data_IF_731747238601
#
_entry.id   IF_731747238601
#
_cell.length_a   1.000
_cell.length_b   1.000
_cell.length_c   1.000
_cell.angle_alpha   90.00
_cell.angle_beta   90.00
_cell.angle_gamma   90.00
#
_symmetry.space_group_name_H-M   'P 1'
#
loop_
_entity.id
_entity.type
_entity.pdbx_description
1 polymer ?
#
# COMPACT_ATOMS: atom_id res chain seq x y z
N UNK A 1 -46.75 26.68 -67.64
CA UNK A 1 -46.58 27.99 -66.82
C UNK A 1 -46.29 27.57 -65.40
N UNK A 2 -45.79 26.83 -64.83
CA UNK A 2 -45.72 26.12 -63.41
C UNK A 2 -44.24 26.47 -62.84
N UNK A 3 -44.59 27.29 -61.68
CA UNK A 3 -43.70 27.68 -60.78
C UNK A 3 -43.19 26.92 -59.65
N UNK A 4 -41.48 27.01 -60.07
CA UNK A 4 -41.27 26.23 -58.80
C UNK A 4 -40.58 26.68 -57.48
N UNK A 5 -41.01 26.64 -56.21
CA UNK A 5 -40.26 27.10 -55.34
C UNK A 5 -39.58 26.40 -54.88
N UNK A 6 -38.41 26.77 -54.44
CA UNK A 6 -37.18 26.10 -53.53
C UNK A 6 -37.58 26.39 -52.23
N UNK A 7 -37.63 25.74 -51.11
CA UNK A 7 -37.08 25.84 -49.89
C UNK A 7 -36.15 25.32 -49.83
N UNK A 8 -35.08 26.22 -48.94
CA UNK A 8 -34.13 25.70 -48.24
C UNK A 8 -34.11 25.66 -46.61
N UNK A 9 -33.88 24.30 -46.44
CA UNK A 9 -33.84 23.70 -44.93
C UNK A 9 -32.68 24.34 -44.76
N UNK A 10 -32.06 25.30 -43.88
CA UNK A 10 -31.55 25.64 -42.60
C UNK A 10 -31.17 24.67 -41.64
N UNK A 11 -29.75 23.82 -41.53
CA UNK A 11 -29.56 22.80 -40.47
C UNK A 11 -28.51 23.44 -39.48
N UNK A 12 -29.49 23.90 -38.39
CA UNK A 12 -28.52 24.57 -37.26
C UNK A 12 -28.14 23.58 -36.74
N UNK A 13 -26.77 23.75 -36.74
CA UNK A 13 -25.56 23.36 -35.76
C UNK A 13 -25.80 23.60 -34.39
N UNK A 14 -26.56 23.28 -33.60
CA UNK A 14 -25.85 23.30 -32.22
C UNK A 14 -24.94 22.99 -31.45
N UNK A 15 -24.08 23.60 -31.23
CA UNK A 15 -23.05 23.12 -30.40
C UNK A 15 -23.30 23.19 -28.66
N UNK A 16 -22.79 22.01 -28.47
CA UNK A 16 -23.02 21.72 -27.04
C UNK A 16 -22.11 22.36 -25.97
N UNK A 17 -21.87 23.53 -25.72
CA UNK A 17 -20.66 23.93 -24.92
C UNK A 17 -20.77 23.18 -23.64
N UNK A 18 -20.07 22.05 -23.51
CA UNK A 18 -19.90 21.09 -22.52
C UNK A 18 -19.21 22.00 -21.02
N UNK A 19 -19.54 22.90 -20.50
CA UNK A 19 -18.92 23.17 -19.40
C UNK A 19 -18.37 22.34 -18.42
N UNK A 20 -17.60 22.67 -18.45
CA UNK A 20 -16.68 21.90 -17.17
C UNK A 20 -16.88 22.65 -15.90
N UNK A 21 -17.66 21.71 -14.89
CA UNK A 21 -17.92 21.92 -13.92
C UNK A 21 -16.33 22.69 -13.23
N UNK A 22 -16.19 23.63 -12.88
CA UNK A 22 -14.68 24.23 -11.84
C UNK A 22 -14.35 23.22 -10.87
N UNK A 23 -13.72 22.63 -10.65
CA UNK A 23 -12.91 22.05 -9.48
C UNK A 23 -13.66 22.53 -8.36
N UNK A 24 -14.28 21.40 -7.53
CA UNK A 24 -14.55 21.87 -6.05
C UNK A 24 -13.50 22.47 -5.36
N UNK A 25 -12.78 23.27 -4.79
CA UNK A 25 -12.11 23.19 -3.38
C UNK A 25 -12.49 22.98 -2.57
N UNK A 26 -12.16 21.80 -1.73
CA UNK A 26 -12.38 21.50 -0.27
C UNK A 26 -12.04 22.73 0.88
N UNK A 27 -12.97 22.88 1.28
CA UNK A 27 -12.68 23.97 2.35
C UNK A 27 -11.93 23.50 3.19
N UNK A 28 -11.22 25.09 3.79
CA UNK A 28 -10.38 24.37 5.16
C UNK A 28 -10.75 23.47 6.17
N UNK A 29 -10.03 23.12 6.83
CA UNK A 29 -10.47 21.90 8.09
C UNK A 29 -11.03 23.18 9.38
N UNK A 30 -11.75 23.09 9.70
CA UNK A 30 -12.29 23.25 11.16
C UNK A 30 -11.97 22.75 12.16
N UNK A 31 -11.51 23.06 13.07
CA UNK A 31 -10.52 22.60 14.27
C UNK A 31 -11.73 22.82 15.45
N UNK A 32 -11.55 22.54 16.69
CA UNK A 32 -11.39 20.92 16.49
C UNK A 32 -11.59 19.88 15.63
N UNK A 33 -10.77 19.22 14.89
CA UNK A 33 -11.03 18.24 14.08
C UNK A 33 -11.13 16.78 15.15
N UNK A 34 -12.63 16.05 14.97
CA UNK A 34 -12.55 15.14 15.62
C UNK A 34 -12.72 13.74 14.86
N UNK A 35 -11.97 12.81 14.61
CA UNK A 35 -11.99 11.51 13.77
C UNK A 35 -12.33 10.13 14.82
N UNK A 36 -12.64 8.96 13.94
CA UNK A 36 -12.98 7.37 14.87
C UNK A 36 -11.44 7.27 14.06
N UNK A 37 -10.38 6.43 14.60
CA UNK A 37 -9.17 6.33 14.18
C UNK A 37 -9.17 4.88 14.94
N UNK A 38 -9.54 3.98 14.32
CA UNK A 38 -9.01 2.27 14.89
C UNK A 38 -9.52 2.40 16.11
N UNK A 39 -10.85 2.53 16.22
CA UNK A 39 -11.63 2.57 17.39
C UNK A 39 -11.53 3.30 18.71
N UNK A 40 -10.75 4.44 18.09
CA UNK A 40 -10.35 5.30 19.51
C UNK A 40 -10.69 6.74 18.79
N UNK A 41 -11.35 7.19 19.30
CA UNK A 41 -11.53 8.73 19.07
C UNK A 41 -10.00 9.74 19.29
N UNK A 42 -9.86 10.33 18.00
CA UNK A 42 -8.50 11.26 18.19
C UNK A 42 -9.26 12.64 17.78
N UNK A 43 -9.32 13.84 18.62
CA UNK A 43 -9.16 14.95 18.49
C UNK A 43 -8.21 16.03 17.90
N UNK A 44 -7.53 16.45 17.31
CA UNK A 44 -6.86 17.78 16.92
C UNK A 44 -7.64 18.88 17.12
N UNK A 45 -6.94 19.55 17.61
CA UNK A 45 -7.31 21.01 18.01
C UNK A 45 -6.62 22.02 16.85
N UNK A 46 -5.57 21.63 16.41
CA UNK A 46 -5.40 22.38 15.10
C UNK A 46 -4.27 21.54 14.05
N UNK A 47 -4.14 22.37 13.07
CA UNK A 47 -3.25 21.55 12.21
C UNK A 47 -2.07 21.02 13.02
N UNK A 48 -1.24 19.98 12.32
CA UNK A 48 -0.22 19.80 13.35
C UNK A 48 1.13 20.69 12.34
N UNK A 49 1.99 20.81 13.29
CA UNK A 49 3.31 21.29 12.70
C UNK A 49 4.69 20.99 12.96
N UNK A 50 4.63 19.92 13.47
CA UNK A 50 5.72 18.91 14.00
C UNK A 50 4.99 17.62 14.52
N UNK A 51 4.96 17.21 12.76
CA UNK A 51 4.84 15.72 12.87
C UNK A 51 5.93 14.84 12.55
N UNK A 52 6.01 13.56 13.23
CA UNK A 52 6.80 12.40 13.30
C UNK A 52 6.16 11.38 11.91
N UNK A 53 6.49 10.99 10.83
CA UNK A 53 5.92 9.65 10.35
C UNK A 53 6.30 8.29 10.74
N UNK A 54 5.53 7.37 11.69
CA UNK A 54 6.21 6.93 12.41
C UNK A 54 5.80 4.59 11.60
N UNK A 55 6.80 4.56 10.87
CA UNK A 55 6.47 3.77 10.21
C UNK A 55 6.71 5.01 8.64
N UNK A 56 7.09 3.34 7.50
CA UNK A 56 7.52 4.14 6.13
C UNK A 56 6.32 4.64 5.36
N UNK A 57 4.97 3.54 5.49
CA UNK A 57 4.13 3.97 4.58
C UNK A 57 3.23 5.47 5.32
N UNK A 58 3.09 5.85 6.38
CA UNK A 58 2.72 6.83 7.21
C UNK A 58 3.17 8.18 6.69
N UNK A 59 5.15 7.96 6.76
CA UNK A 59 6.06 8.69 6.59
C UNK A 59 5.54 9.43 4.46
N UNK A 60 5.46 8.15 4.09
CA UNK A 60 5.78 8.22 2.69
C UNK A 60 4.10 9.14 2.12
N UNK A 61 3.28 8.92 2.89
CA UNK A 61 1.77 9.74 2.65
C UNK A 61 1.75 11.19 3.21
N UNK A 62 2.44 11.16 4.44
CA UNK A 62 2.94 12.88 3.99
C UNK A 62 3.74 13.43 3.60
N UNK A 63 4.90 12.70 3.10
CA UNK A 63 5.51 13.30 2.07
C UNK A 63 4.55 13.58 0.53
N UNK A 64 3.89 12.68 0.03
CA UNK A 64 2.90 12.73 -1.23
C UNK A 64 2.25 14.19 -0.58
N UNK A 65 1.74 14.84 0.59
CA UNK A 65 0.55 15.39 0.14
C UNK A 65 1.99 16.92 0.88
N UNK A 66 3.21 16.33 0.35
CA UNK A 66 3.12 17.74 -0.07
C UNK A 66 3.84 18.43 1.69
N UNK A 67 4.16 17.78 3.07
CA UNK A 67 4.10 18.02 3.85
C UNK A 67 5.56 17.76 4.83
N UNK A 68 6.60 17.81 4.23
CA UNK A 68 7.92 17.51 4.72
C UNK A 68 8.34 18.91 5.34
N UNK A 69 8.00 20.07 5.73
CA UNK A 69 8.44 21.02 6.00
C UNK A 69 7.75 21.45 7.53
N UNK A 70 6.66 20.45 7.70
CA UNK A 70 5.88 19.96 8.97
C UNK A 70 6.22 18.83 9.36
N UNK A 71 7.35 18.29 8.97
CA UNK A 71 7.90 16.91 9.70
C UNK A 71 9.37 17.53 10.23
N UNK A 72 9.07 16.57 11.57
CA UNK A 72 10.26 17.18 12.16
C UNK A 72 11.06 15.65 12.62
N UNK A 73 10.04 14.54 12.01
CA UNK A 73 11.26 12.93 12.00
C UNK A 73 10.45 12.32 11.01
N UNK A 74 11.16 10.99 10.52
CA UNK A 74 10.78 9.88 10.74
C UNK A 74 11.32 8.74 11.25
N UNK A 75 10.71 7.77 11.42
CA UNK A 75 11.14 6.12 12.52
C UNK A 75 10.76 5.22 11.44
N UNK A 76 11.38 4.19 11.61
CA UNK A 76 10.95 2.71 11.24
C UNK A 76 10.91 2.94 9.91
N UNK A 77 11.98 2.72 9.19
CA UNK A 77 12.34 2.73 7.61
C UNK A 77 12.82 1.33 7.05
N UNK A 78 12.24 0.70 6.93
CA UNK A 78 12.60 -0.35 6.36
C UNK A 78 13.39 -0.90 4.84
N UNK A 79 13.09 0.04 4.28
CA UNK A 79 13.30 -0.01 2.70
C UNK A 79 13.39 1.69 2.07
N UNK A 80 14.44 1.37 0.79
CA UNK A 80 14.35 2.41 0.36
C UNK A 80 13.10 3.56 0.10
N UNK A 81 12.98 4.94 0.02
CA UNK A 81 12.45 5.64 0.02
C UNK A 81 11.55 5.89 -1.58
N UNK A 82 10.38 5.90 -1.69
CA UNK A 82 9.72 5.79 -3.29
C UNK A 82 10.80 6.72 -4.24
N UNK A 83 11.06 6.54 -5.21
CA UNK A 83 12.54 7.68 -6.32
C UNK A 83 11.47 8.92 -6.01
N UNK A 84 10.57 9.16 -6.36
CA UNK A 84 9.75 10.51 -6.59
C UNK A 84 9.60 11.14 -5.15
N UNK A 85 10.18 10.81 -4.22
CA UNK A 85 9.87 10.90 -2.78
C UNK A 85 11.35 11.72 -2.33
N UNK A 86 12.27 11.35 -3.12
CA UNK A 86 13.93 11.11 -2.71
C UNK A 86 14.12 12.37 -1.87
N UNK A 87 14.05 13.39 -2.96
CA UNK A 87 14.10 15.32 -2.68
C UNK A 87 13.24 15.65 -1.66
N UNK A 88 12.02 15.53 -1.74
CA UNK A 88 10.97 15.45 -0.14
C UNK A 88 11.51 15.20 1.16
N UNK A 89 12.10 13.71 1.09
CA UNK A 89 12.83 12.71 2.10
C UNK A 89 13.99 13.40 2.73
N UNK A 90 14.60 14.07 1.66
CA UNK A 90 16.05 14.49 2.20
C UNK A 90 16.33 15.24 3.05
N UNK A 91 14.82 16.07 3.20
CA UNK A 91 14.86 17.31 3.71
C UNK A 91 14.40 16.88 5.15
N UNK A 92 13.83 15.91 5.56
CA UNK A 92 13.51 15.08 6.78
C UNK A 92 14.41 14.38 7.30
N UNK A 93 14.49 14.57 8.39
CA UNK A 93 15.67 13.93 9.69
C UNK A 93 14.73 12.15 9.70
N UNK A 94 15.86 11.36 9.32
CA UNK A 94 15.57 10.16 9.55
C UNK A 94 16.11 10.19 11.50
N UNK A 95 15.50 9.68 12.07
CA UNK A 95 15.60 9.19 13.40
C UNK A 95 16.16 8.03 13.72
N UNK A 96 16.11 6.99 12.73
CA UNK A 96 16.53 5.33 12.74
C UNK A 96 15.81 5.01 11.93
N UNK A 97 16.05 3.67 11.38
CA UNK A 97 15.71 3.23 10.18
C UNK A 97 14.96 1.52 11.12
N UNK A 98 15.40 1.72 12.46
CA UNK A 98 15.12 0.41 13.22
C UNK A 98 13.78 0.95 14.11
N UNK A 99 13.64 0.45 15.30
CA UNK A 99 12.95 0.57 15.92
C UNK A 99 13.18 1.48 17.38
N UNK A 100 12.57 3.05 17.08
CA UNK A 100 13.28 4.01 18.12
C UNK A 100 12.30 3.98 19.56
N UNK A 101 12.83 4.63 20.50
CA UNK A 101 12.79 4.95 21.90
C UNK A 101 11.54 5.77 22.05
N UNK A 102 10.91 5.83 22.64
CA UNK A 102 9.90 7.44 22.94
C UNK A 102 10.35 8.23 23.49
N UNK A 103 11.49 8.39 24.32
CA UNK A 103 12.19 9.34 24.41
C UNK A 103 13.13 10.31 23.39
N UNK A 104 13.42 9.27 22.24
CA UNK A 104 13.92 10.04 21.18
C UNK A 104 12.79 10.35 20.15
N UNK A 105 11.83 9.92 20.29
CA UNK A 105 10.65 10.68 19.18
C UNK A 105 10.00 11.97 20.31
N UNK A 106 10.33 12.10 20.97
CA UNK A 106 10.01 13.59 21.90
C UNK A 106 10.61 14.19 21.97
N UNK A 107 12.26 13.74 22.01
CA UNK A 107 13.51 14.88 22.07
C UNK A 107 13.09 15.67 20.35
N UNK A 108 12.71 15.33 19.62
CA UNK A 108 11.69 16.18 18.42
C UNK A 108 10.49 17.06 19.05
N UNK A 109 10.03 17.20 20.03
CA UNK A 109 9.59 17.72 20.38
C UNK A 109 7.91 17.64 19.00
N UNK A 110 7.44 16.64 19.18
CA UNK A 110 6.04 16.23 17.61
C UNK A 110 4.79 16.67 18.65
N UNK A 111 3.96 17.53 17.76
CA UNK A 111 2.66 17.98 18.32
C UNK A 111 2.15 16.54 16.99
N UNK A 112 2.34 15.88 16.67
CA UNK A 112 1.72 14.41 15.80
C UNK A 112 2.84 13.54 15.87
N UNK A 113 1.61 12.52 15.14
CA UNK A 113 2.78 11.14 15.09
C UNK A 113 1.64 10.41 14.18
N UNK A 114 1.63 10.03 12.86
CA UNK A 114 1.34 9.37 11.86
C UNK A 114 2.27 7.86 11.84
N UNK A 115 0.97 7.18 12.60
CA UNK A 115 1.92 6.17 12.77
C UNK A 115 1.24 4.94 11.57
N UNK A 116 2.22 3.48 11.00
CA UNK A 116 1.90 2.79 10.29
C UNK A 116 0.87 1.52 10.62
N UNK A 117 1.34 1.31 12.13
CA UNK A 117 1.54 -0.49 12.16
C UNK A 117 1.22 -0.33 14.19
N UNK A 118 -0.10 -1.14 13.77
CA UNK A 118 -0.37 -1.52 15.58
C UNK A 118 0.46 -2.01 16.67
N UNK A 119 1.53 -2.94 16.24
CA UNK A 119 2.41 -2.97 17.17
C UNK A 119 3.63 -1.85 17.24
N UNK A 120 3.26 -0.58 16.80
CA UNK A 120 3.69 0.94 17.25
C UNK A 120 4.02 1.52 18.11
N UNK A 121 2.09 1.47 18.44
CA UNK A 121 1.39 2.01 19.43
C UNK A 121 0.54 1.21 19.74
N UNK A 122 0.12 0.09 19.94
CA UNK A 122 -1.31 -0.86 20.49
C UNK A 122 -0.64 -0.70 22.30
N UNK A 123 -1.57 -2.10 22.63
CA UNK A 123 -1.57 -2.10 24.07
C UNK A 123 -0.27 -3.17 24.12
N UNK A 124 0.51 -3.80 23.04
CA UNK A 124 1.70 -4.48 23.14
C UNK A 124 3.12 -4.03 22.92
N UNK A 125 2.87 -2.78 22.31
CA UNK A 125 3.67 -1.88 21.85
C UNK A 125 4.64 -1.99 23.00
N UNK A 126 6.44 -1.93 22.34
CA UNK A 126 7.42 -1.87 23.15
C UNK A 126 7.71 -0.93 23.80
N UNK A 127 7.25 0.37 22.57
CA UNK A 127 7.85 1.94 22.88
C UNK A 127 6.64 2.53 23.14
N UNK A 128 5.74 2.94 23.11
CA UNK A 128 4.64 3.58 23.74
C UNK A 128 3.56 3.55 23.59
N UNK A 129 2.05 3.07 24.38
CA UNK A 129 0.61 3.47 23.97
C UNK A 129 0.71 4.46 23.40
N UNK A 130 -0.79 4.90 22.37
CA UNK A 130 -1.17 6.00 22.60
C UNK A 130 -1.46 6.99 23.31
N UNK A 131 -2.33 6.20 24.73
CA UNK A 131 -2.48 7.30 25.47
C UNK A 131 -0.84 7.76 26.48
N UNK A 132 0.33 7.48 26.42
CA UNK A 132 1.49 7.75 26.67
C UNK A 132 2.09 8.87 25.72
N UNK A 133 1.37 9.05 24.60
CA UNK A 133 1.42 9.83 23.61
C UNK A 133 0.53 11.15 23.83
N UNK A 134 -0.67 10.74 24.02
CA UNK A 134 -1.60 11.78 24.51
C UNK A 134 -1.35 12.47 25.97
N UNK A 135 -1.06 11.53 26.70
CA UNK A 135 -0.67 12.53 28.48
C UNK A 135 0.41 13.48 28.03
N UNK A 136 1.48 13.36 27.48
CA UNK A 136 2.27 14.75 26.75
C UNK A 136 1.66 15.69 25.69
N UNK A 137 0.51 14.97 25.40
CA UNK A 137 0.36 16.30 23.95
C UNK A 137 -0.08 16.43 23.14
N UNK A 138 0.72 14.81 22.64
CA UNK A 138 1.23 14.35 21.16
C UNK A 138 0.03 13.46 20.82
N UNK A 139 -0.64 13.92 19.90
CA UNK A 139 -1.84 13.41 19.03
C UNK A 139 -1.64 11.92 17.93
N UNK A 140 -1.65 10.82 18.32
CA UNK A 140 -1.56 9.90 17.30
C UNK A 140 -2.64 9.45 16.68
N UNK A 141 -2.06 8.87 14.70
CA UNK A 141 -2.96 8.25 14.06
C UNK A 141 -2.83 7.40 13.24
N UNK A 142 -3.39 6.37 13.76
CA UNK A 142 -3.05 4.73 13.07
C UNK A 142 -3.49 4.79 11.94
N UNK A 143 -2.55 3.95 11.09
CA UNK A 143 -3.28 3.78 9.56
C UNK A 143 -4.50 3.26 9.82
N UNK A 144 -5.58 3.40 9.09
CA UNK A 144 -6.70 2.45 9.34
C UNK A 144 -6.47 1.12 7.85
N UNK A 145 -5.61 0.98 7.21
CA UNK A 145 -5.22 -0.36 6.36
C UNK A 145 -4.41 -1.63 7.27
N UNK A 146 -4.07 -0.95 8.61
CA UNK A 146 -3.62 -1.88 9.64
C UNK A 146 -4.51 -1.95 10.71
N UNK A 147 -5.58 -1.44 10.68
CA UNK A 147 -6.78 -2.22 11.74
C UNK A 147 -7.40 -3.50 11.39
N UNK A 148 -6.28 -4.37 11.71
CA UNK A 148 -7.04 -5.93 11.47
C UNK A 148 -7.84 -5.98 12.91
N UNK A 149 -9.04 -7.04 12.39
CA UNK A 149 -9.54 -7.69 13.51
C UNK A 149 -8.60 -9.12 14.81
N UNK A 150 -7.99 -8.50 15.52
CA UNK A 150 -7.39 -8.96 16.26
C UNK A 150 -8.24 -10.78 16.81
N UNK A 151 -9.09 -10.79 16.31
CA UNK A 151 -9.99 -12.19 16.78
C UNK A 151 -9.35 -13.53 17.20
N UNK A 152 -7.88 -13.48 16.45
CA UNK A 152 -7.14 -14.80 16.08
C UNK A 152 -5.45 -14.22 17.18
N UNK A 153 -5.35 -14.69 18.36
CA UNK A 153 -4.15 -13.92 19.24
C UNK A 153 -3.39 -14.83 18.98
N UNK A 154 -3.50 -15.76 18.03
CA UNK A 154 -2.07 -16.84 17.36
C UNK A 154 -1.40 -16.14 16.10
N UNK A 155 -2.73 -15.07 15.80
CA UNK A 155 -1.15 -14.58 14.47
C UNK A 155 -1.13 -13.23 14.64
N UNK A 156 0.17 -13.21 14.99
CA UNK A 156 1.06 -12.17 15.30
C UNK A 156 0.65 -10.56 14.28
N UNK A 157 0.63 -10.98 12.93
CA UNK A 157 -0.19 -10.03 11.97
C UNK A 157 -1.24 -9.63 11.71
N UNK A 158 -2.65 -10.63 12.55
CA UNK A 158 -3.43 -10.59 12.51
C UNK A 158 -4.36 -11.27 11.06
N UNK A 159 -5.32 -11.53 10.79
CA UNK A 159 -6.08 -12.18 9.75
C UNK A 159 -7.25 -11.67 9.11
N UNK A 160 -7.74 -11.41 8.28
CA UNK A 160 -8.75 -11.07 7.18
C UNK A 160 -9.52 -11.79 7.25
N UNK A 161 -11.02 -11.44 7.48
CA UNK A 161 -12.20 -12.04 7.23
C UNK A 161 -12.96 -11.74 5.32
N UNK A 162 -12.07 -10.85 5.04
CA UNK A 162 -12.46 -10.04 3.56
C UNK A 162 -11.22 -9.41 3.00
N UNK A 163 -11.19 -9.21 1.47
CA UNK A 163 -10.03 -9.32 0.68
C UNK A 163 -9.67 -7.63 1.10
N UNK A 164 -8.37 -7.21 1.44
CA UNK A 164 -7.81 -5.50 1.53
C UNK A 164 -8.13 -4.90 0.08
N UNK A 165 -8.11 -3.77 0.58
CA UNK A 165 -8.68 -2.53 -0.85
C UNK A 165 -7.89 -1.79 -0.39
N UNK A 166 -7.67 -0.63 -1.62
CA UNK A 166 -7.16 0.46 -1.41
C UNK A 166 -8.24 1.56 -0.39
N UNK A 167 -9.54 1.40 -0.02
CA UNK A 167 -10.13 2.29 0.39
C UNK A 167 -10.03 2.71 1.41
N UNK A 168 -9.34 1.62 2.51
CA UNK A 168 -8.53 2.19 3.79
C UNK A 168 -7.22 2.98 3.67
N UNK A 169 -6.98 2.89 2.89
CA UNK A 169 -5.59 3.71 2.01
C UNK A 169 -5.82 4.95 1.44
N UNK A 170 -7.05 5.29 1.13
CA UNK A 170 -7.67 6.27 0.84
C UNK A 170 -8.02 7.18 1.98
N UNK A 171 -8.93 6.30 2.75
CA UNK A 171 -9.48 6.72 4.10
C UNK A 171 -8.24 7.84 4.49
N UNK A 172 -7.18 6.92 4.78
CA UNK A 172 -5.76 7.92 5.59
C UNK A 172 -5.43 8.64 4.86
N UNK A 173 -5.22 8.77 3.47
CA UNK A 173 -4.47 9.76 3.02
C UNK A 173 -6.15 10.89 3.11
N UNK A 174 -7.05 10.34 2.96
CA UNK A 174 -8.44 12.17 3.18
C UNK A 174 -8.51 12.23 4.31
N UNK A 175 -8.22 11.65 5.84
CA UNK A 175 -8.12 11.75 6.52
C UNK A 175 -6.88 12.67 7.10
N UNK A 176 -5.80 12.34 6.50
CA UNK A 176 -4.47 12.69 7.10
C UNK A 176 -4.47 14.54 6.68
N UNK A 177 -4.68 14.26 5.42
CA UNK A 177 -5.21 15.83 4.19
C UNK A 177 -6.16 16.44 4.66
N UNK A 178 -6.95 16.30 6.31
CA UNK A 178 -7.85 17.14 6.52
C UNK A 178 -7.47 17.27 7.69
N UNK A 179 -6.38 16.46 8.79
CA UNK A 179 -5.67 16.63 9.85
C UNK A 179 -4.85 17.72 9.35
N UNK A 180 -3.97 17.99 8.36
CA UNK A 180 -3.16 19.15 8.31
C UNK A 180 -3.61 20.03 7.09
N UNK A 181 -4.56 20.37 7.22
CA UNK A 181 -5.86 21.75 6.74
C UNK A 181 -5.00 21.67 4.77
N UNK A 182 -4.57 20.47 4.21
CA UNK A 182 -4.43 20.25 2.85
C UNK A 182 -5.32 19.30 1.96
N UNK A 183 -6.78 19.22 2.52
CA UNK A 183 -8.06 18.12 1.69
C UNK A 183 -7.64 18.51 0.18
N UNK A 184 -7.28 19.52 -0.27
CA UNK A 184 -7.28 19.46 -1.75
C UNK A 184 -5.93 18.53 -2.48
N UNK A 185 -4.92 18.55 -1.60
CA UNK A 185 -3.72 17.78 -1.93
C UNK A 185 -4.10 16.32 -2.01
N UNK A 186 -4.68 15.81 -0.65
CA UNK A 186 -5.39 14.31 -0.57
C UNK A 186 -6.54 13.82 -1.53
N UNK A 187 -7.32 14.80 -1.86
CA UNK A 187 -8.13 14.62 -2.74
C UNK A 187 -7.41 14.00 -4.36
N UNK A 188 -6.68 14.91 -4.69
CA UNK A 188 -6.04 14.92 -6.46
C UNK A 188 -5.59 13.63 -5.75
N UNK A 189 -4.40 13.24 -4.81
CA UNK A 189 -3.66 11.87 -4.64
C UNK A 189 -4.94 11.04 -4.92
N UNK A 190 -5.72 10.43 -4.09
CA UNK A 190 -6.67 9.76 -4.00
C UNK A 190 -7.04 9.43 -5.81
N UNK A 191 -7.15 10.65 -6.16
CA UNK A 191 -7.77 10.78 -7.52
C UNK A 191 -6.72 9.70 -8.53
N UNK A 192 -5.45 10.17 -8.31
CA UNK A 192 -4.46 9.58 -8.75
C UNK A 192 -4.32 8.15 -8.83
N UNK A 193 -4.28 7.98 -7.22
CA UNK A 193 -4.12 6.08 -7.08
C UNK A 193 -5.22 5.40 -7.87
N UNK A 194 -6.92 5.85 -7.75
CA UNK A 194 -8.20 5.64 -8.29
C UNK A 194 -8.10 5.33 -10.02
N UNK A 195 -7.36 5.98 -10.63
CA UNK A 195 -6.91 5.76 -11.99
C UNK A 195 -6.26 5.17 -12.64
N UNK A 196 -4.72 4.89 -11.64
CA UNK A 196 -4.03 3.91 -11.70
C UNK A 196 -4.50 2.75 -11.23
N UNK A 197 -5.45 2.58 -10.31
CA UNK A 197 -6.21 0.87 -9.93
C UNK A 197 -6.95 0.77 -11.12
N UNK A 198 -7.85 1.67 -11.42
CA UNK A 198 -8.75 1.47 -12.99
C UNK A 198 -7.83 1.05 -14.29
N UNK A 199 -6.67 1.90 -14.35
CA UNK A 199 -6.51 1.24 -15.15
C UNK A 199 -5.47 -0.03 -15.77
N UNK A 200 -5.20 -0.61 -14.36
CA UNK A 200 -4.71 -1.97 -13.59
C UNK A 200 -6.06 -3.20 -13.91
N UNK A 201 -7.18 -2.81 -13.26
CA UNK A 201 -7.97 -3.47 -14.08
C UNK A 201 -8.48 -3.47 -14.90
N UNK A 202 -8.39 -2.35 -15.98
CA UNK A 202 -8.76 -2.60 -17.11
C UNK A 202 -7.58 -3.40 -18.31
N UNK A 203 -6.50 -3.59 -18.18
CA UNK A 203 -5.60 -3.88 -18.91
C UNK A 203 -5.54 -5.37 -18.64
N UNK A 204 -6.16 -5.80 -17.56
CA UNK A 204 -6.43 -7.70 -17.00
C UNK A 204 -7.79 -7.69 -17.66
N UNK A 205 -8.90 -7.10 -17.80
CA UNK A 205 -9.99 -7.57 -18.29
C UNK A 205 -10.61 -8.07 -19.76
N UNK A 206 -9.41 -8.23 -20.44
CA UNK A 206 -9.33 -8.11 -21.96
C UNK A 206 -9.21 -9.87 -22.30
N UNK A 207 -8.24 -10.49 -20.85
CA UNK A 207 -7.77 -11.62 -21.71
C UNK A 207 -8.32 -12.63 -20.98
N UNK A 208 -9.42 -12.31 -20.15
CA UNK A 208 -9.84 -13.46 -19.25
C UNK A 208 -9.30 -14.64 -18.94
N UNK A 209 -7.92 -14.58 -18.69
CA UNK A 209 -7.17 -15.11 -17.91
C UNK A 209 -7.27 -14.93 -16.12
N UNK A 210 -7.47 -15.99 -15.37
CA UNK A 210 -7.64 -16.42 -14.02
C UNK A 210 -6.32 -16.62 -13.32
N UNK A 211 -5.37 -16.10 -13.71
CA UNK A 211 -3.93 -16.73 -13.06
C UNK A 211 -3.86 -16.53 -11.59
N UNK A 212 -3.22 -17.93 -11.10
CA UNK A 212 -2.68 -17.94 -10.08
C UNK A 212 -1.09 -17.62 -9.40
N UNK A 213 -1.76 -17.35 -7.91
CA UNK A 213 -0.56 -16.14 -7.82
C UNK A 213 0.02 -17.08 -5.95
N UNK A 214 1.30 -17.08 -5.85
CA UNK A 214 2.27 -17.20 -4.95
C UNK A 214 3.08 -15.54 -4.37
N UNK A 215 2.76 -15.44 -3.50
CA UNK A 215 3.36 -13.93 -3.57
C UNK A 215 4.24 -14.19 -2.11
N UNK A 216 5.76 -14.50 -2.44
CA UNK A 216 6.84 -14.74 -1.13
C UNK A 216 7.74 -14.19 -1.02
N UNK A 217 7.42 -13.47 0.20
CA UNK A 217 7.95 -12.30 0.56
C UNK A 217 9.41 -12.46 1.20
N UNK A 218 9.81 -13.77 1.96
CA UNK A 218 11.01 -13.96 2.59
C UNK A 218 11.15 -15.58 3.15
N UNK A 219 12.58 -16.25 3.45
CA UNK A 219 12.11 -17.11 4.42
C UNK A 219 13.46 -16.94 5.24
N UNK A 220 13.86 -17.68 6.21
CA UNK A 220 15.22 -17.85 7.35
C UNK A 220 16.01 -18.53 6.39
N UNK A 221 15.86 -19.57 5.50
CA UNK A 221 16.96 -20.33 5.24
C UNK A 221 16.11 -21.09 3.76
N UNK A 222 16.76 -21.62 2.99
CA UNK A 222 16.33 -22.55 2.04
C UNK A 222 15.29 -23.91 2.47
N UNK A 223 15.76 -24.20 3.82
CA UNK A 223 15.24 -25.30 4.35
C UNK A 223 14.06 -24.51 5.18
N UNK A 224 13.72 -23.62 5.15
CA UNK A 224 12.80 -23.22 6.39
C UNK A 224 11.38 -22.72 5.44
N UNK A 225 10.21 -23.09 5.88
CA UNK A 225 8.48 -22.79 5.69
C UNK A 225 8.80 -21.38 4.70
N UNK A 226 8.37 -20.71 3.72
CA UNK A 226 8.12 -19.66 3.08
C UNK A 226 6.78 -18.69 3.74
N UNK A 227 7.42 -17.64 4.18
CA UNK A 227 6.73 -16.16 4.10
C UNK A 227 5.84 -15.61 3.16
N UNK A 228 4.93 -16.15 3.34
CA UNK A 228 3.85 -15.51 2.08
C UNK A 228 2.88 -14.39 2.30
N UNK A 229 2.11 -13.93 1.43
CA UNK A 229 1.12 -13.23 1.47
C UNK A 229 -0.04 -14.07 1.57
N UNK A 230 -1.46 -14.11 2.60
CA UNK A 230 -2.25 -14.69 2.52
C UNK A 230 -3.49 -14.30 1.62
N UNK A 231 -4.33 -15.04 1.48
CA UNK A 231 -5.38 -15.19 0.65
C UNK A 231 -6.16 -14.18 0.46
N UNK A 232 -6.43 -12.72 1.66
CA UNK A 232 -7.17 -11.52 1.71
C UNK A 232 -6.61 -10.40 2.30
N UNK A 233 -5.06 -10.52 2.33
CA UNK A 233 -4.04 -9.65 1.90
C UNK A 233 -3.67 -8.89 1.03
N UNK A 234 -2.85 -7.66 1.10
CA UNK A 234 -2.62 -6.93 0.00
C UNK A 234 -2.30 -7.38 -0.95
N UNK A 235 -1.14 -8.45 -0.60
CA UNK A 235 -0.89 -9.57 -1.85
C UNK A 235 -1.88 -10.12 -2.51
N UNK A 236 -3.36 -10.37 -2.37
CA UNK A 236 -4.38 -11.24 -2.56
C UNK A 236 -5.03 -10.12 -3.35
N UNK A 237 -5.41 -8.99 -2.76
CA UNK A 237 -5.77 -7.88 -4.21
C UNK A 237 -5.02 -7.30 -5.15
N UNK A 238 -3.65 -7.50 -5.00
CA UNK A 238 -2.44 -7.19 -6.25
C UNK A 238 -3.40 -8.74 -7.25
N UNK A 239 -3.25 -9.84 -6.91
CA UNK A 239 -3.50 -10.91 -7.57
C UNK A 239 -5.22 -10.33 -7.86
N UNK A 240 -6.24 -10.24 -7.33
CA UNK A 240 -7.47 -9.77 -7.84
C UNK A 240 -6.93 -8.58 -8.57
N UNK A 241 -6.66 -7.48 -8.82
CA UNK A 241 -6.31 -6.64 -9.13
C UNK A 241 -5.50 -6.83 -10.68
N UNK A 242 -5.34 -7.90 -11.01
CA UNK A 242 -4.76 -8.37 -11.89
C UNK A 242 -4.90 -9.72 -12.46
N UNK A 243 -6.30 -10.03 -12.02
CA UNK A 243 -7.05 -10.74 -12.70
C UNK A 243 -7.15 -11.81 -12.49
N UNK A 244 -6.48 -12.13 -11.39
CA UNK A 244 -6.05 -13.87 -11.16
C UNK A 244 -6.47 -14.34 -9.65
N UNK A 245 -6.27 -14.72 -8.88
CA UNK A 245 -6.18 -15.09 -7.48
C UNK A 245 -5.05 -15.39 -6.80
N UNK A 246 -4.89 -15.34 -5.33
CA UNK A 246 -4.00 -15.88 -4.82
C UNK A 246 -3.94 -17.46 -4.51
N UNK A 247 -2.77 -18.15 -4.62
CA UNK A 247 -3.19 -19.89 -4.36
C UNK A 247 -3.08 -20.24 -3.00
N UNK A 248 -3.04 -18.79 -2.27
CA UNK A 248 -2.63 -19.49 -0.75
C UNK A 248 -3.78 -19.12 0.03
N UNK A 249 -4.75 -20.09 0.63
CA UNK A 249 -6.26 -20.28 0.53
C UNK A 249 -5.73 -19.66 2.59
N UNK A 250 -4.99 -19.64 3.05
CA UNK A 250 -4.99 -19.29 4.23
C UNK A 250 -5.32 -17.33 4.46
N UNK A 251 -6.39 -17.16 5.21
CA UNK A 251 -7.21 -15.54 6.04
C UNK A 251 -5.57 -14.79 6.88
N UNK A 252 -5.16 -15.69 7.19
CA UNK A 252 -3.45 -14.79 8.16
C UNK A 252 -3.09 -13.88 7.38
N UNK A 253 -3.04 -12.85 7.70
CA UNK A 253 -2.03 -11.71 6.73
C UNK A 253 -0.32 -11.95 6.40
N UNK A 254 0.21 -12.90 6.81
CA UNK A 254 1.24 -13.51 6.81
C UNK A 254 1.54 -15.07 7.45
N UNK A 255 0.65 -15.95 6.63
CA UNK A 255 1.04 -17.20 7.15
C UNK A 255 2.59 -17.68 6.21
N UNK A 256 3.17 -18.76 7.55
CA UNK A 256 4.38 -19.67 6.92
C UNK A 256 3.67 -20.33 6.00
N UNK A 257 4.12 -20.72 5.34
CA UNK A 257 3.45 -22.29 4.27
C UNK A 257 5.22 -23.08 3.77
N UNK A 258 5.27 -24.60 4.43
CA UNK A 258 6.24 -25.43 3.47
C UNK A 258 5.31 -25.40 1.95
N UNK A 259 7.36 -25.98 1.69
CA UNK A 259 7.39 -25.92 0.31
C UNK A 259 6.34 -26.79 -0.63
N UNK A 260 5.88 -28.18 0.21
CA UNK A 260 5.15 -29.26 -0.70
C UNK A 260 3.48 -28.55 -0.26
N UNK A 261 3.33 -27.37 0.39
CA UNK A 261 2.22 -26.54 0.41
C UNK A 261 2.32 -25.61 -0.80
N UNK A 262 3.08 -25.26 -1.10
CA UNK A 262 3.37 -24.07 -2.33
C UNK A 262 3.58 -25.28 -3.84
N UNK A 263 3.90 -26.20 -3.90
CA UNK A 263 4.16 -27.23 -5.43
C UNK A 263 2.63 -27.57 -5.13
N UNK A 264 1.78 -28.27 -4.28
CA UNK A 264 0.53 -28.34 -4.13
C UNK A 264 -0.36 -27.40 -4.50
N UNK A 265 -0.03 -25.74 -4.25
CA UNK A 265 -1.00 -24.78 -5.05
C UNK A 265 -0.92 -24.65 -6.08
N UNK A 266 0.27 -24.95 -6.62
CA UNK A 266 1.00 -25.16 -8.24
C UNK A 266 0.56 -23.79 -8.59
N UNK A 267 1.01 -22.73 -8.45
CA UNK A 267 0.55 -21.54 -9.36
C UNK A 267 1.44 -21.25 -10.19
N UNK A 268 0.70 -20.39 -11.06
CA UNK A 268 0.85 -19.89 -12.64
C UNK A 268 2.07 -18.83 -12.46
N UNK A 269 2.00 -18.22 -11.13
CA UNK A 269 3.28 -16.71 -11.22
C UNK A 269 3.70 -17.15 -10.06
N UNK A 270 4.85 -17.17 -9.66
CA UNK A 270 5.42 -16.51 -7.80
C UNK A 270 6.22 -15.10 -8.30
N UNK A 271 5.43 -14.61 -7.29
CA UNK A 271 6.01 -12.87 -7.32
C UNK A 271 7.34 -13.03 -5.97
N UNK A 272 8.00 -12.53 -6.41
CA UNK A 272 9.72 -12.69 -5.37
C UNK A 272 9.68 -11.28 -4.87
N UNK A 273 9.76 -11.17 -3.77
CA UNK A 273 9.88 -9.98 -3.13
C UNK A 273 11.02 -9.25 -3.15
N UNK A 274 11.14 -8.55 -3.40
CA UNK A 274 12.91 -7.48 -3.06
C UNK A 274 12.67 -6.60 -1.64
N UNK A 275 13.42 -7.16 -0.94
CA UNK A 275 14.14 -6.77 0.35
C UNK A 275 15.30 -5.83 0.30
N UNK A 276 15.15 -4.48 0.99
CA UNK A 276 16.83 -4.01 1.15
C UNK A 276 17.43 -4.16 2.54
N UNK A 277 16.97 -4.84 3.31
CA UNK A 277 17.32 -5.85 4.18
C UNK A 277 18.15 -7.04 4.12
N UNK A 278 19.20 -7.25 5.12
CA UNK A 278 19.59 -8.47 5.11
C UNK A 278 19.52 -9.36 6.50
N UNK A 279 18.39 -9.70 6.74
CA UNK A 279 18.34 -10.35 7.73
C UNK A 279 18.21 -12.16 7.93
N UNK A 280 17.64 -12.09 6.45
CA UNK A 280 17.74 -13.20 6.20
C UNK A 280 18.60 -13.61 4.88
N UNK A 281 18.39 -14.88 4.74
CA UNK A 281 19.61 -15.52 3.63
C UNK A 281 18.62 -15.39 2.47
N UNK A 282 17.18 -15.48 2.77
CA UNK A 282 16.41 -15.46 1.59
C UNK A 282 15.96 -13.57 1.53
N UNK A 283 16.60 -13.13 1.67
CA UNK A 283 15.86 -11.72 1.52
C UNK A 283 15.94 -11.55 0.13
N UNK A 284 17.01 -11.22 -0.48
CA UNK A 284 17.29 -11.07 -1.72
C UNK A 284 16.68 -11.49 -2.99
N UNK A 285 15.96 -11.13 -4.16
CA UNK A 285 15.63 -11.63 -5.26
C UNK A 285 16.37 -12.69 -5.61
N UNK A 286 18.02 -12.24 -5.93
CA UNK A 286 18.98 -12.76 -6.59
C UNK A 286 18.86 -14.74 -5.94
N UNK A 287 18.67 -14.84 -4.36
CA UNK A 287 19.03 -15.99 -3.78
C UNK A 287 17.44 -16.78 -3.92
N UNK A 288 16.49 -16.13 -3.97
CA UNK A 288 15.32 -16.78 -4.03
C UNK A 288 15.16 -17.03 -5.53
N UNK A 289 15.54 -16.19 -6.47
CA UNK A 289 15.13 -16.84 -7.65
C UNK A 289 16.48 -18.07 -7.96
N UNK A 290 18.06 -18.01 -7.44
CA UNK A 290 18.39 -19.40 -7.52
C UNK A 290 18.69 -20.21 -6.91
N UNK A 291 17.01 -20.23 -5.60
CA UNK A 291 16.37 -21.53 -4.93
C UNK A 291 15.32 -22.13 -5.69
N UNK A 292 14.83 -20.89 -6.19
CA UNK A 292 13.44 -21.59 -7.04
C UNK A 292 14.11 -22.26 -8.51
N UNK A 293 15.00 -22.28 -8.42
CA UNK A 293 15.55 -22.89 -9.90
C UNK A 293 17.14 -23.98 -9.36
N UNK A 294 17.33 -24.46 -8.30
CA UNK A 294 18.09 -25.02 -8.05
C UNK A 294 18.01 -26.33 -7.20
N UNK A 295 16.64 -25.79 -6.23
CA UNK A 295 15.82 -26.48 -5.16
C UNK A 295 15.21 -27.57 -5.85
N UNK A 296 15.29 -29.62 -5.82
CA UNK A 296 15.26 -30.75 -6.59
C UNK A 296 13.41 -31.14 -7.19
N UNK A 297 13.02 -30.10 -5.81
CA UNK A 297 10.95 -30.39 -6.05
C UNK A 297 11.16 -29.18 -6.54
N UNK A 298 11.27 -28.03 -6.27
CA UNK A 298 10.81 -26.75 -6.54
C UNK A 298 11.12 -26.29 -7.84
N UNK A 299 11.87 -26.54 -8.03
CA UNK A 299 12.36 -26.37 -9.49
C UNK A 299 11.45 -27.18 -10.56
N UNK A 300 10.65 -28.50 -10.48
CA UNK A 300 9.94 -28.80 -11.06
C UNK A 300 8.64 -28.15 -11.52
N UNK A 301 7.81 -27.29 -10.89
CA UNK A 301 6.93 -26.33 -10.93
C UNK A 301 6.79 -25.83 -12.18
N UNK A 302 5.67 -25.51 -12.80
CA UNK A 302 5.45 -25.43 -14.21
C UNK A 302 5.39 -23.82 -14.00
N UNK A 303 5.46 -23.18 -12.96
CA UNK A 303 5.67 -21.85 -12.80
C UNK A 303 7.71 -21.27 -13.06
N UNK A 304 8.02 -22.12 -12.32
CA UNK A 304 9.69 -22.24 -12.04
C UNK A 304 10.23 -22.78 -13.96
N UNK A 305 9.87 -23.59 -14.47
CA UNK A 305 10.18 -23.96 -15.66
C UNK A 305 9.63 -23.28 -16.68
N UNK A 306 8.40 -22.31 -16.51
CA UNK A 306 8.16 -21.41 -17.50
C UNK A 306 8.87 -20.08 -17.30
N UNK A 307 9.04 -20.06 -16.42
CA UNK A 307 10.11 -18.68 -15.89
C UNK A 307 9.07 -17.57 -15.74
N UNK A 308 7.86 -18.20 -15.06
CA UNK A 308 6.76 -17.08 -14.90
C UNK A 308 7.15 -16.84 -13.31
N UNK A 309 8.35 -16.18 -12.98
CA UNK A 309 8.86 -15.32 -11.80
C UNK A 309 9.16 -14.14 -12.03
N UNK A 310 8.29 -13.13 -11.28
CA UNK A 310 8.48 -12.00 -11.26
C UNK A 310 8.79 -11.22 -10.28
N UNK A 311 9.36 -9.81 -9.78
CA UNK A 311 10.34 -9.35 -8.92
C UNK A 311 9.83 -8.20 -8.46
N UNK A 312 8.94 -8.18 -7.55
CA UNK A 312 8.68 -7.05 -6.54
C UNK A 312 8.68 -6.16 -5.56
N UNK A 313 9.26 -5.20 -5.26
CA UNK A 313 8.98 -4.21 -3.92
C UNK A 313 8.44 -4.69 -2.91
N UNK A 314 9.55 -5.64 -2.26
CA UNK A 314 8.29 -6.33 -0.72
C UNK A 314 7.65 -5.75 -0.29
N UNK A 315 8.36 -4.29 0.30
CA UNK A 315 6.96 -3.27 0.89
C UNK A 315 5.71 -3.24 0.63
N UNK A 316 5.55 -3.38 -0.99
CA UNK A 316 4.13 -3.50 -1.78
C UNK A 316 3.46 -4.63 -1.62
N UNK A 317 4.32 -5.64 -0.76
CA UNK A 317 2.96 -6.98 -0.64
C UNK A 317 2.44 -6.35 1.05
N UNK A 318 2.68 -5.37 1.87
CA UNK A 318 1.98 -4.99 2.79
C UNK A 318 0.89 -4.16 2.80
N UNK A 319 -0.43 -3.67 3.35
CA UNK A 319 -0.98 -3.25 3.48
C UNK A 319 -0.85 -1.74 3.11
N UNK A 320 -0.58 -1.06 2.01
CA UNK A 320 0.59 0.40 2.11
C UNK A 320 -0.24 1.14 0.33
N UNK A 321 0.68 2.51 0.84
CA UNK A 321 0.49 3.27 -0.92
C UNK A 321 1.28 2.21 -1.97
N UNK A 322 2.09 1.67 -1.43
CA UNK A 322 3.51 1.50 -2.37
C UNK A 322 2.76 -0.15 -2.97
N UNK A 323 1.62 -0.90 -2.37
CA UNK A 323 0.24 -1.61 -3.02
C UNK A 323 0.26 -1.51 -4.46
N UNK A 324 -0.03 -0.75 -4.74
CA UNK A 324 -0.40 -0.01 -6.48
C UNK A 324 0.88 0.21 -7.41
N UNK A 325 2.05 0.50 -6.74
CA UNK A 325 3.50 0.67 -7.29
C UNK A 325 3.41 -0.93 -7.45
N UNK A 326 3.67 -2.28 -6.95
CA UNK A 326 3.60 -3.35 -6.68
C UNK A 326 3.46 -4.17 -7.58
N UNK A 327 1.71 -3.62 -7.89
CA UNK A 327 1.11 -4.03 -8.78
C UNK A 327 1.46 -3.87 -10.35
N UNK A 328 1.81 -2.62 -10.69
CA UNK A 328 2.48 -2.04 -12.07
C UNK A 328 3.00 -2.92 -12.32
N UNK A 329 4.78 -2.65 -11.06
CA UNK A 329 6.01 -3.62 -11.53
C UNK A 329 5.54 -5.18 -11.66
N UNK A 330 4.10 -5.85 -11.02
CA UNK A 330 4.39 -7.01 -11.98
C UNK A 330 3.81 -7.10 -13.22
N UNK A 331 2.47 -5.89 -13.10
CA UNK A 331 2.01 -6.16 -14.41
C UNK A 331 3.21 -5.79 -16.05
N UNK A 332 4.04 -4.84 -15.86
CA UNK A 332 4.76 -4.94 -16.43
C UNK A 332 5.14 -6.30 -16.73
N UNK A 333 6.10 -6.52 -15.86
CA UNK A 333 6.87 -7.81 -16.29
C UNK A 333 5.96 -9.33 -16.49
N UNK A 334 4.16 -9.23 -15.85
CA UNK A 334 3.41 -9.84 -16.91
C UNK A 334 3.25 -9.95 -18.27
N UNK A 335 3.51 -8.80 -18.88
CA UNK A 335 3.03 -8.24 -19.95
C UNK A 335 4.45 -8.34 -21.07
N UNK A 336 5.52 -8.47 -20.25
CA UNK A 336 6.69 -8.85 -20.83
C UNK A 336 7.04 -10.31 -21.31
N UNK A 337 6.10 -11.01 -20.49
CA UNK A 337 5.95 -12.40 -20.24
C UNK A 337 5.25 -12.96 -20.97
N UNK A 338 4.48 -11.81 -21.60
CA UNK A 338 3.19 -12.47 -23.18
C UNK A 338 1.60 -12.94 -21.78
N UNK A 339 1.90 -13.20 -20.47
CA UNK A 339 0.89 -13.24 -19.93
C UNK A 339 -0.31 -12.16 -19.13
N UNK A 340 0.13 -11.37 -19.78
CA UNK A 340 -1.38 -10.06 -19.63
C UNK A 340 -0.68 -9.50 -21.19
N UNK A 341 -2.23 -8.39 -21.77
CA UNK A 341 -1.81 -7.84 -22.48
C UNK A 341 -2.08 -6.40 -22.38
#
# INVERSE_FOLDING_TARGET
MTSFKSLLAACGLSALIGLAAPPSHAGSTVYPLTLENCGTQVTIKKAPERAIGFGQNSAEILLLLGLQDKMVGTAFWPSKVLPQLAEANARVKLLTVEMPTFESMLAENPDFVAVALPSLVGPNSKIAKREDFDKVGVSTYLSPSTCLSTKNVKDQYGSRGELWNMDLLYKEIDELSQIFDVADRGQALIADFKAREAKLRGSVAKDGQNLSYVFWFSSPSPSADAYVGGKNSASGFIADLLGGHNAIAAEAEWPTVGWEGIIAANPDVIVVASLDRNRWELDKPEAKINFLNTDPAVSQMPAVKNKALVVMDGQAMNPTIRTIYGAEQVAEQLKALGLLK
#
